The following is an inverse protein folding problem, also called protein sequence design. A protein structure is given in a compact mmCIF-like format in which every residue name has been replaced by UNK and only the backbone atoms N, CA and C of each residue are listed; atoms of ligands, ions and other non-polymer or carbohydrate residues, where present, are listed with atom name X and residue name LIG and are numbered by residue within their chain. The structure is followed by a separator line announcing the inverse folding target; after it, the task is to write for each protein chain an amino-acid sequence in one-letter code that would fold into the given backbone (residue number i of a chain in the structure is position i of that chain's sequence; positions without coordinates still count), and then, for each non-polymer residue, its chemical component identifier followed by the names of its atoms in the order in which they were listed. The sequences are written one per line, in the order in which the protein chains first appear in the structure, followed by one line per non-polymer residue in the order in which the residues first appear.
data_IF_399250706644
#
_entry.id   IF_399250706644
#
_cell.length_a   1.000
_cell.length_b   1.000
_cell.length_c   1.000
_cell.angle_alpha   90.00
_cell.angle_beta   90.00
_cell.angle_gamma   90.00
#
_symmetry.space_group_name_H-M   'P 1'
#
loop_
_entity.id
_entity.type
_entity.pdbx_description
1 polymer ?
#
# COMPACT_ATOMS: atom_id res chain seq x y z
N UNK A 1 2.99 1.02 -4.58
CA UNK A 1 3.31 1.69 -5.18
C UNK A 1 3.00 3.26 -5.69
N UNK A 2 2.46 2.89 -7.11
CA UNK A 2 1.86 4.47 -8.61
C UNK A 2 0.97 4.77 -7.83
N UNK A 3 0.16 4.26 -6.67
CA UNK A 3 -1.24 4.62 -6.71
C UNK A 3 -0.65 5.85 -5.14
N UNK A 4 0.20 5.37 -4.36
CA UNK A 4 0.98 6.10 -3.27
C UNK A 4 1.58 6.96 -3.60
N UNK A 5 2.44 6.74 -3.97
CA UNK A 5 3.60 8.21 -5.17
C UNK A 5 2.60 9.32 -6.12
N UNK A 6 1.20 9.11 -6.48
CA UNK A 6 0.22 9.66 -6.95
C UNK A 6 -0.04 10.85 -5.89
N UNK A 7 -0.87 10.08 -5.40
CA UNK A 7 -1.65 10.75 -3.82
C UNK A 7 -0.63 11.61 -3.14
N UNK A 8 0.77 11.42 -3.14
CA UNK A 8 1.91 12.13 -2.60
C UNK A 8 2.03 13.13 -2.94
N UNK A 9 2.23 12.96 -4.14
CA UNK A 9 2.76 13.95 -4.92
C UNK A 9 2.41 14.79 -6.25
N UNK A 10 1.05 14.16 -6.50
CA UNK A 10 0.03 15.04 -7.68
C UNK A 10 -1.15 15.50 -6.45
N UNK A 11 -1.09 16.78 -6.63
CA UNK A 11 -2.30 17.48 -5.96
C UNK A 11 -3.48 17.29 -7.05
N UNK A 12 -4.88 17.23 -5.72
CA UNK A 12 -6.25 16.88 -6.36
C UNK A 12 -6.84 17.90 -7.78
N UNK A 13 -6.18 18.97 -7.53
CA UNK A 13 -6.50 20.29 -8.09
C UNK A 13 -5.16 19.86 -9.27
N UNK A 14 -5.39 19.85 -10.69
CA UNK A 14 -4.93 20.05 -11.89
C UNK A 14 -4.89 21.32 -12.59
N UNK A 15 -3.24 22.49 -12.59
CA UNK A 15 -3.20 23.51 -12.76
C UNK A 15 -3.07 23.17 -14.38
N UNK A 16 -2.24 22.48 -14.76
CA UNK A 16 -1.56 22.04 -16.25
C UNK A 16 -1.46 20.88 -16.56
N UNK A 17 -1.71 20.03 -17.54
CA UNK A 17 -1.33 19.27 -18.07
C UNK A 17 0.09 17.91 -18.22
N UNK A 18 0.80 19.10 -17.65
CA UNK A 18 2.19 18.05 -17.38
C UNK A 18 2.54 18.21 -16.06
N UNK A 19 3.41 17.64 -15.85
CA UNK A 19 4.74 17.29 -14.30
C UNK A 19 5.07 18.71 -14.47
N UNK A 20 4.59 19.71 -13.15
CA UNK A 20 5.66 20.61 -13.17
C UNK A 20 7.21 19.72 -12.20
N UNK A 21 7.99 20.90 -12.11
CA UNK A 21 9.28 20.69 -11.76
C UNK A 21 9.20 19.99 -10.41
N UNK A 22 8.40 20.59 -9.88
CA UNK A 22 8.25 19.65 -8.05
C UNK A 22 7.49 18.57 -8.27
N UNK A 23 6.65 18.16 -8.90
CA UNK A 23 5.69 16.78 -9.00
C UNK A 23 6.68 15.96 -9.64
N UNK A 24 7.40 16.03 -10.44
CA UNK A 24 8.61 15.17 -11.13
C UNK A 24 9.80 14.90 -9.84
N UNK A 25 10.45 15.82 -9.71
CA UNK A 25 11.56 15.15 -8.76
C UNK A 25 10.69 15.23 -7.39
N UNK A 26 9.53 14.93 -6.72
CA UNK A 26 8.51 14.40 -5.99
C UNK A 26 8.42 13.18 -6.28
N UNK A 27 7.64 12.54 -7.08
CA UNK A 27 7.39 11.33 -7.82
C UNK A 27 9.28 10.40 -7.65
N UNK A 28 10.34 10.91 -8.15
CA UNK A 28 11.58 10.18 -8.09
C UNK A 28 12.03 9.83 -6.95
N UNK A 29 11.20 10.84 -5.31
CA UNK A 29 11.87 10.72 -4.26
C UNK A 29 11.08 9.53 -3.25
N UNK A 30 9.92 9.83 -4.30
CA UNK A 30 8.41 9.27 -3.38
C UNK A 30 8.79 7.70 -3.95
N UNK A 31 9.08 7.31 -4.91
CA UNK A 31 9.85 6.02 -5.14
C UNK A 31 10.92 5.48 -4.71
N UNK A 32 11.91 6.37 -4.30
CA UNK A 32 12.79 5.59 -3.79
C UNK A 32 12.88 5.14 -2.27
N UNK A 33 11.80 6.29 -1.97
CA UNK A 33 11.00 6.11 -0.36
C UNK A 33 10.72 5.47 -0.13
N UNK A 34 9.53 4.69 -1.08
CA UNK A 34 8.57 3.44 -0.95
C UNK A 34 9.35 2.38 -1.32
N UNK A 35 10.28 2.24 -2.14
CA UNK A 35 11.30 0.50 -2.48
C UNK A 35 11.93 0.60 -1.10
N UNK A 36 12.88 1.39 -0.43
CA UNK A 36 13.29 1.59 0.74
C UNK A 36 12.46 0.87 1.93
N UNK A 37 11.30 1.83 1.88
CA UNK A 37 10.38 1.38 2.75
C UNK A 37 9.61 -0.46 3.05
N UNK A 38 9.02 -0.33 1.88
CA UNK A 38 9.35 -2.05 1.49
C UNK A 38 9.98 -2.82 1.48
N UNK A 39 11.60 -2.54 1.88
CA UNK A 39 12.35 -3.63 1.97
C UNK A 39 12.34 -3.66 3.51
N UNK A 40 12.43 -2.71 4.31
CA UNK A 40 12.50 -2.32 5.59
C UNK A 40 11.47 -3.41 6.20
N UNK A 41 10.31 -2.98 5.77
CA UNK A 41 8.69 -3.95 6.33
C UNK A 41 8.85 -5.45 5.80
N UNK A 42 9.46 -5.73 4.54
CA UNK A 42 9.79 -6.88 4.35
C UNK A 42 10.34 -7.72 5.02
N UNK A 43 11.80 -7.29 5.94
CA UNK A 43 12.83 -6.95 6.16
C UNK A 43 12.04 -7.56 7.43
N UNK A 44 11.59 -6.78 8.33
CA UNK A 44 11.09 -6.83 9.55
C UNK A 44 9.75 -7.85 9.95
N UNK A 45 9.34 -8.18 8.77
CA UNK A 45 8.02 -9.17 8.69
C UNK A 45 8.60 -10.52 8.78
N UNK A 46 9.78 -10.62 8.04
CA UNK A 46 10.89 -12.20 8.07
C UNK A 46 11.39 -11.85 9.76
N UNK A 47 11.94 -11.05 10.09
CA UNK A 47 12.31 -11.24 11.63
C UNK A 47 11.03 -11.59 12.80
N UNK A 48 9.85 -10.54 12.83
CA UNK A 48 8.77 -11.80 13.01
C UNK A 48 8.38 -12.66 13.22
N UNK A 49 8.57 -13.16 11.65
CA UNK A 49 7.68 -14.57 11.18
C UNK A 49 6.93 -14.60 10.85
N UNK A 50 6.04 -13.43 10.77
CA UNK A 50 4.92 -12.97 9.56
C UNK A 50 4.42 -14.54 8.73
N UNK A 51 3.89 -15.59 8.96
CA UNK A 51 3.27 -16.10 7.43
C UNK A 51 1.71 -15.85 7.20
N UNK A 52 1.70 -16.33 6.40
CA UNK A 52 -0.30 -15.96 5.48
C UNK A 52 -0.94 -16.97 6.45
N UNK A 53 -0.40 -17.93 7.41
CA UNK A 53 -0.95 -18.44 8.16
C UNK A 53 -1.56 -17.64 9.28
N UNK A 54 -0.68 -16.51 9.90
CA UNK A 54 -1.06 -15.38 10.74
C UNK A 54 -1.99 -14.76 10.37
N UNK A 55 -2.97 -14.60 8.88
CA UNK A 55 -4.07 -13.51 8.40
C UNK A 55 -5.18 -14.39 9.22
N UNK A 56 -5.82 -14.30 9.96
CA UNK A 56 -7.07 -15.00 10.39
C UNK A 56 -8.15 -14.46 9.43
N UNK A 57 -8.00 -14.07 8.28
CA UNK A 57 -8.49 -13.54 7.17
C UNK A 57 -9.66 -14.59 6.43
N UNK A 58 -9.20 -16.12 6.50
CA UNK A 58 -9.92 -17.18 6.74
C UNK A 58 -11.04 -17.56 7.70
N UNK A 59 -10.56 -16.74 8.67
CA UNK A 59 -11.35 -16.96 9.93
C UNK A 59 -12.68 -15.73 10.12
N UNK A 60 -12.09 -14.51 9.73
CA UNK A 60 -13.19 -13.62 8.99
C UNK A 60 -14.13 -14.01 8.07
N UNK A 61 -13.56 -14.87 7.11
CA UNK A 61 -14.31 -15.40 5.68
C UNK A 61 -15.32 -16.17 6.16
N UNK A 62 -15.13 -17.20 7.22
CA UNK A 62 -15.86 -18.44 8.11
C UNK A 62 -17.27 -17.73 8.86
N UNK A 63 -16.39 -17.26 10.10
CA UNK A 63 -17.73 -16.04 10.12
C UNK A 63 -18.92 -15.49 9.77
N UNK A 64 -18.29 -14.52 8.76
CA UNK A 64 -19.37 -13.76 8.00
C UNK A 64 -20.28 -14.50 7.02
N UNK A 65 -19.73 -15.21 6.70
CA UNK A 65 -20.31 -16.55 5.16
C UNK A 65 -21.10 -17.39 5.96
N UNK A 66 -20.49 -18.16 7.16
CA UNK A 66 -21.13 -19.29 7.95
C UNK A 66 -22.53 -18.69 8.62
N UNK A 67 -22.55 -17.52 9.37
CA UNK A 67 -23.76 -16.95 9.60
C UNK A 67 -24.62 -17.13 8.86
N UNK A 68 -24.46 -16.33 7.62
CA UNK A 68 -25.03 -15.96 6.41
C UNK A 68 -25.66 -16.96 5.88
N UNK A 69 -25.52 -18.65 6.56
CA UNK A 69 -26.22 -19.58 5.66
C UNK A 69 -27.47 -19.93 7.00
N UNK A 70 -27.61 -19.58 7.84
CA UNK A 70 -28.32 -20.06 9.18
C UNK A 70 -30.26 -19.20 8.73
N UNK A 71 -30.39 -18.32 7.50
CA UNK A 71 -31.55 -17.75 7.47
C UNK A 71 -32.02 -18.51 6.18
#
# INVERSE_FOLDING_TARGET
MLKVCREKCIPHEYGESELNKGESVCVDRCVLKYMETNLKIGQYAQSVRLDAKDLNFHEYLKSKYTEKKKE
#
